data_IF_845688896105
#
_entry.id   IF_845688896105
#
_cell.length_a   1.000
_cell.length_b   1.000
_cell.length_c   1.000
_cell.angle_alpha   90.00
_cell.angle_beta   90.00
_cell.angle_gamma   90.00
#
_symmetry.space_group_name_H-M   'P 1'
#
loop_
_entity.id
_entity.type
_entity.pdbx_description
1 polymer ?
#
# COMPACT_ATOMS: atom_id res chain seq x y z
N UNK A 1 -5.68 5.55 -19.19
CA UNK A 1 -6.20 4.31 -17.92
C UNK A 1 -5.83 2.85 -18.82
N UNK A 2 -5.90 2.33 -17.96
CA UNK A 2 -5.20 0.80 -17.66
C UNK A 2 -6.40 -0.41 -18.03
N UNK A 3 -6.51 -0.82 -19.48
CA UNK A 3 -7.71 -1.50 -19.81
C UNK A 3 -7.79 -3.19 -18.89
N UNK A 4 -6.50 -3.52 -18.61
CA UNK A 4 -6.20 -4.80 -18.18
C UNK A 4 -5.71 -4.59 -16.64
N UNK A 5 -6.12 -3.98 -16.13
CA UNK A 5 -6.76 -3.65 -14.51
C UNK A 5 -7.29 -4.18 -13.70
N UNK A 6 -7.75 -5.15 -13.11
CA UNK A 6 -8.76 -5.52 -12.54
C UNK A 6 -8.69 -5.54 -11.14
N UNK A 7 -9.49 -5.81 -10.45
CA UNK A 7 -9.79 -6.07 -8.71
C UNK A 7 -10.50 -7.02 -9.07
N UNK A 8 -9.74 -8.48 -8.96
CA UNK A 8 -10.49 -10.06 -8.74
C UNK A 8 -10.24 -10.84 -7.78
N UNK A 9 -10.54 -10.05 -6.57
CA UNK A 9 -10.78 -11.16 -5.33
C UNK A 9 -11.98 -11.75 -5.14
N UNK A 10 -13.23 -11.57 -5.90
CA UNK A 10 -14.13 -11.99 -5.33
C UNK A 10 -14.05 -13.86 -5.13
N UNK A 11 -13.44 -14.14 -5.93
CA UNK A 11 -12.84 -15.46 -5.69
C UNK A 11 -13.29 -16.34 -4.16
N UNK A 12 -12.11 -15.23 -4.19
CA UNK A 12 -11.43 -15.60 -2.62
C UNK A 12 -12.31 -15.38 -1.31
N UNK A 13 -12.72 -14.18 -1.67
CA UNK A 13 -13.99 -13.51 -0.86
C UNK A 13 -15.03 -14.65 -0.80
N UNK A 14 -15.93 -15.00 -1.43
CA UNK A 14 -16.71 -15.55 -2.20
C UNK A 14 -16.40 -16.99 -1.08
N UNK A 15 -15.15 -17.72 -1.56
CA UNK A 15 -14.72 -18.82 -1.11
C UNK A 15 -14.55 -18.69 0.63
N UNK A 16 -14.11 -17.57 1.24
CA UNK A 16 -13.95 -17.43 2.25
C UNK A 16 -15.79 -16.87 3.19
N UNK A 17 -15.98 -16.30 2.64
CA UNK A 17 -17.63 -15.98 3.40
C UNK A 17 -18.39 -16.77 3.37
N UNK A 18 -18.64 -17.89 2.44
CA UNK A 18 -19.25 -19.49 2.89
C UNK A 18 -18.55 -20.43 3.78
N UNK A 19 -17.16 -20.03 4.75
CA UNK A 19 -17.17 -20.32 5.59
C UNK A 19 -17.41 -19.56 6.62
N UNK A 20 -17.25 -18.78 6.97
CA UNK A 20 -17.23 -17.77 8.28
C UNK A 20 -18.69 -17.06 8.43
N UNK A 21 -19.38 -16.70 7.16
CA UNK A 21 -20.75 -15.98 7.79
C UNK A 21 -21.67 -16.83 7.85
N UNK A 22 -21.95 -18.12 7.34
CA UNK A 22 -23.24 -18.93 8.03
C UNK A 22 -22.83 -18.77 9.42
N UNK A 23 -21.82 -19.21 10.38
CA UNK A 23 -22.20 -19.40 11.80
C UNK A 23 -22.67 -18.14 12.78
N UNK A 24 -21.76 -17.02 11.74
CA UNK A 24 -22.50 -15.59 12.20
C UNK A 24 -23.37 -14.76 12.05
N UNK A 25 -24.19 -15.18 10.89
CA UNK A 25 -25.53 -14.86 10.48
C UNK A 25 -26.68 -16.24 11.35
N UNK A 26 -26.10 -17.35 11.57
CA UNK A 26 -27.11 -18.17 12.67
C UNK A 26 -26.87 -17.54 14.38
N UNK A 27 -25.34 -17.25 14.54
CA UNK A 27 -25.75 -16.33 15.93
C UNK A 27 -26.48 -15.32 16.10
N UNK A 28 -26.29 -14.31 14.91
CA UNK A 28 -27.06 -12.94 15.31
C UNK A 28 -29.14 -13.37 14.93
N UNK A 29 -28.80 -14.01 14.31
CA UNK A 29 -30.62 -14.10 14.13
C UNK A 29 -31.14 -14.58 15.29
N UNK A 30 -30.74 -15.34 16.54
CA UNK A 30 -30.92 -15.85 17.50
C UNK A 30 -31.64 -14.45 18.59
N UNK A 31 -31.36 -13.18 17.96
CA UNK A 31 -31.18 -12.12 18.92
C UNK A 31 -32.73 -11.21 18.20
N UNK A 32 -32.83 -11.76 17.02
CA UNK A 32 -33.73 -10.67 15.78
C UNK A 32 -35.07 -11.18 16.36
N UNK A 33 -36.04 -10.90 15.92
CA UNK A 33 -37.08 -10.80 16.52
C UNK A 33 -38.42 -10.42 15.56
N UNK A 34 -39.36 -10.70 15.13
CA UNK A 34 -40.15 -10.21 14.09
C UNK A 34 -39.35 -11.22 12.64
N UNK A 35 -40.12 -9.48 11.52
CA UNK A 35 -40.18 -9.91 10.68
C UNK A 35 -38.89 -9.65 9.90
N UNK A 36 -37.62 -9.42 10.34
CA UNK A 36 -36.47 -9.40 9.71
C UNK A 36 -36.25 -10.66 10.02
N UNK A 37 -35.05 -10.72 8.61
CA UNK A 37 -34.64 -11.65 8.56
C UNK A 37 -33.22 -11.30 7.78
N UNK A 38 -31.96 -12.10 8.70
CA UNK A 38 -30.37 -11.62 8.01
C UNK A 38 -30.36 -12.78 6.51
N UNK A 39 -29.63 -12.14 5.62
CA UNK A 39 -29.30 -12.74 4.55
C UNK A 39 -27.65 -12.63 4.57
N UNK A 40 -26.93 -13.56 3.83
CA UNK A 40 -25.44 -12.89 3.03
C UNK A 40 -25.81 -11.73 2.13
N UNK A 41 -26.80 -11.30 1.68
CA UNK A 41 -26.83 -9.58 1.47
C UNK A 41 -26.85 -8.43 2.26
N UNK A 42 -27.42 -8.95 3.99
CA UNK A 42 -27.36 -7.81 4.56
C UNK A 42 -26.25 -7.89 5.76
N UNK A 43 -25.60 -8.91 5.73
CA UNK A 43 -24.10 -8.81 6.69
C UNK A 43 -23.29 -7.77 6.67
N UNK A 44 -23.33 -6.97 5.50
CA UNK A 44 -22.13 -6.37 4.88
C UNK A 44 -22.24 -4.94 5.69
N UNK A 45 -23.19 -5.12 6.02
CA UNK A 45 -23.79 -3.32 6.98
C UNK A 45 -23.36 -3.48 8.13
N UNK A 46 -23.33 -4.63 8.72
CA UNK A 46 -22.71 -4.56 10.51
C UNK A 46 -21.41 -4.25 10.52
N UNK A 47 -20.11 -4.81 9.84
CA UNK A 47 -18.68 -4.41 9.96
C UNK A 47 -18.71 -2.35 9.02
N UNK A 48 -19.52 -2.17 8.34
CA UNK A 48 -19.53 -1.26 8.08
C UNK A 48 -20.34 0.21 9.08
N UNK A 49 -21.42 -0.30 9.53
CA UNK A 49 -21.84 0.55 10.58
C UNK A 49 -20.52 0.71 11.60
N UNK A 50 -20.16 -0.57 11.87
CA UNK A 50 -19.32 -0.88 13.24
C UNK A 50 -18.06 0.06 12.92
N UNK A 51 -17.38 0.45 11.95
CA UNK A 51 -16.09 1.44 11.09
C UNK A 51 -16.53 2.78 11.22
N UNK A 52 -17.81 2.45 10.15
CA UNK A 52 -18.01 4.21 10.06
C UNK A 52 -18.72 5.01 11.24
N UNK A 53 -19.64 4.81 11.40
CA UNK A 53 -19.79 5.16 12.68
C UNK A 53 -19.19 5.68 13.78
N UNK A 54 -18.22 4.54 13.78
CA UNK A 54 -16.95 4.88 15.12
C UNK A 54 -16.54 6.32 14.85
N UNK A 55 -15.66 6.06 13.36
CA UNK A 55 -15.30 7.00 13.20
C UNK A 55 -16.51 8.68 12.94
N UNK A 56 -17.40 8.49 12.80
CA UNK A 56 -17.72 9.52 12.49
C UNK A 56 -18.42 10.07 14.16
N UNK A 57 -18.76 9.44 15.04
CA UNK A 57 -19.35 10.08 16.12
C UNK A 57 -17.95 9.74 17.40
N UNK A 58 -16.94 9.50 16.49
CA UNK A 58 -15.50 9.26 17.70
C UNK A 58 -15.35 8.51 18.87
N UNK A 59 -16.95 7.75 18.66
CA UNK A 59 -16.70 6.66 20.03
C UNK A 59 -17.45 4.78 19.22
N UNK A 60 -16.89 4.59 19.90
CA UNK A 60 -16.88 2.88 19.31
C UNK A 60 -18.76 3.15 19.29
N UNK A 61 -19.03 2.19 18.07
CA UNK A 61 -19.99 2.19 17.72
C UNK A 61 -20.93 0.54 18.20
N UNK A 62 -22.31 1.05 18.64
CA UNK A 62 -22.80 -0.46 19.43
C UNK A 62 -23.21 -1.53 18.59
N UNK A 63 -22.90 -1.48 17.06
CA UNK A 63 -22.60 -2.52 15.78
C UNK A 63 -21.28 -3.09 16.22
N UNK A 64 -20.06 -2.89 16.53
CA UNK A 64 -18.98 -3.48 16.99
C UNK A 64 -19.24 -4.54 17.53
N UNK A 65 -20.70 -4.34 18.59
CA UNK A 65 -20.90 -5.19 19.85
C UNK A 65 -21.55 -6.13 19.53
N UNK A 66 -21.68 -6.33 18.19
CA UNK A 66 -22.46 -7.30 17.20
C UNK A 66 -21.52 -8.79 17.36
N UNK A 67 -20.35 -8.43 16.70
CA UNK A 67 -18.94 -9.16 16.72
C UNK A 67 -18.60 -9.50 17.84
N UNK A 68 -18.10 -11.11 17.68
CA UNK A 68 -17.54 -11.49 18.91
C UNK A 68 -16.06 -11.49 18.34
N UNK A 69 -14.95 -11.22 19.11
CA UNK A 69 -13.36 -11.51 18.93
C UNK A 69 -12.80 -12.55 17.40
N UNK A 70 -13.19 -13.50 17.48
CA UNK A 70 -13.32 -14.48 16.22
C UNK A 70 -13.52 -14.12 15.23
N UNK A 71 -14.91 -13.95 15.19
CA UNK A 71 -15.92 -13.49 14.19
C UNK A 71 -14.79 -11.93 13.50
N UNK A 72 -14.70 -11.26 14.22
CA UNK A 72 -13.83 -9.85 13.73
C UNK A 72 -12.48 -10.22 12.76
N UNK A 73 -11.91 -11.06 13.36
CA UNK A 73 -10.84 -11.39 12.81
C UNK A 73 -11.16 -12.95 11.25
N UNK A 74 -12.15 -13.01 11.08
CA UNK A 74 -12.57 -13.50 10.01
C UNK A 74 -12.99 -13.11 9.60
N UNK A 75 -13.41 -11.46 9.61
CA UNK A 75 -13.74 -10.49 8.53
C UNK A 75 -12.00 -9.39 8.22
N UNK A 76 -11.51 -9.52 9.49
CA UNK A 76 -9.88 -9.06 9.19
C UNK A 76 -9.51 -10.03 7.79
N UNK A 77 -9.36 -11.11 7.96
CA UNK A 77 -9.21 -12.04 6.56
C UNK A 77 -9.71 -11.43 5.88
N UNK A 78 -10.90 -11.73 5.49
CA UNK A 78 -11.89 -11.45 4.41
C UNK A 78 -11.13 -10.18 4.27
N UNK A 79 -10.70 -9.19 4.67
CA UNK A 79 -10.04 -7.81 3.85
C UNK A 79 -8.89 -7.97 3.82
N UNK A 80 -8.21 -9.17 4.11
CA UNK A 80 -6.91 -9.34 3.67
C UNK A 80 -6.92 -9.98 2.55
N UNK A 81 -7.86 -11.08 1.92
CA UNK A 81 -8.22 -11.47 1.18
C UNK A 81 -8.50 -10.82 0.23
N UNK A 82 -9.23 -10.14 0.23
CA UNK A 82 -9.70 -8.73 -0.88
C UNK A 82 -8.58 -7.67 -1.00
N UNK A 83 -7.70 -7.41 -0.61
CA UNK A 83 -6.93 -6.49 -1.07
C UNK A 83 -5.62 -7.35 -1.31
N UNK A 84 -5.27 -8.60 -0.91
CA UNK A 84 -3.91 -8.86 -1.40
C UNK A 84 -4.12 -10.01 -3.25
N UNK A 85 -5.75 -10.21 -3.23
CA UNK A 85 -5.89 -10.69 -4.42
C UNK A 85 -6.34 -9.74 -5.00
N UNK A 86 -6.82 -8.94 -4.70
CA UNK A 86 -7.82 -7.47 -5.75
C UNK A 86 -6.46 -6.64 -6.44
N UNK A 87 -5.88 -6.24 -5.10
CA UNK A 87 -4.96 -5.00 -5.72
C UNK A 87 -3.48 -5.19 -5.29
N UNK A 88 -3.39 -5.90 -4.07
CA UNK A 88 -2.09 -6.43 -3.69
C UNK A 88 -1.34 -7.54 -4.49
N UNK A 89 0.28 -8.35 -4.15
CA UNK A 89 0.85 -9.02 -4.55
C UNK A 89 0.56 -10.24 -4.98
N UNK A 90 -0.93 -10.81 -5.33
CA UNK A 90 -0.89 -11.98 -6.20
C UNK A 90 -1.83 -11.34 -7.27
N UNK A 91 -1.66 -10.13 -7.71
CA UNK A 91 -2.34 -9.52 -8.79
C UNK A 91 -1.19 -9.16 -9.83
N UNK A 92 -1.32 -9.64 -11.59
CA UNK A 92 -0.51 -10.03 -12.18
C UNK A 92 -0.75 -7.90 -12.52
N UNK A 93 -1.25 -7.35 -12.57
CA UNK A 93 -1.29 -6.15 -13.04
C UNK A 93 -1.41 -5.18 -11.93
N UNK A 94 -2.51 -4.97 -11.14
CA UNK A 94 -2.70 -4.10 -10.25
C UNK A 94 -1.28 -3.98 -9.36
N UNK A 95 -1.00 -4.81 -8.72
CA UNK A 95 0.41 -4.73 -8.04
C UNK A 95 1.30 -4.15 -8.64
N UNK A 96 1.58 -3.62 -10.11
CA UNK A 96 2.72 -2.77 -10.64
C UNK A 96 2.52 -1.28 -10.80
N UNK A 97 1.14 -1.38 -10.46
CA UNK A 97 0.11 0.68 -10.76
C UNK A 97 1.20 1.48 -10.36
N UNK A 98 1.92 1.36 -9.12
CA UNK A 98 2.63 2.05 -8.14
C UNK A 98 4.14 1.96 -8.55
N UNK A 99 4.58 1.06 -9.18
CA UNK A 99 6.27 1.00 -9.09
C UNK A 99 6.84 2.49 -9.80
N UNK A 100 5.80 2.72 -11.16
CA UNK A 100 6.48 4.43 -11.34
C UNK A 100 6.82 4.87 -10.27
N UNK A 101 5.63 5.11 -9.44
CA UNK A 101 5.97 6.01 -8.80
C UNK A 101 6.74 6.02 -7.81
N UNK A 102 7.23 4.95 -7.25
CA UNK A 102 8.29 4.53 -6.60
C UNK A 102 8.95 4.37 -7.04
N UNK A 103 9.84 4.14 -8.21
CA UNK A 103 11.26 4.66 -9.00
C UNK A 103 11.08 6.17 -8.84
N UNK A 104 10.48 6.89 -9.00
CA UNK A 104 10.15 8.28 -9.48
C UNK A 104 10.81 9.26 -8.09
N UNK A 105 9.88 8.57 -6.73
CA UNK A 105 10.37 8.80 -5.67
C UNK A 105 11.67 8.51 -4.76
N UNK A 106 12.12 7.59 -5.23
CA UNK A 106 13.12 6.74 -4.56
C UNK A 106 14.69 7.16 -5.69
N UNK A 107 14.58 7.55 -7.11
CA UNK A 107 15.22 8.98 -7.61
C UNK A 107 15.07 9.72 -6.50
N UNK A 108 14.14 10.79 -6.55
CA UNK A 108 14.48 11.63 -6.01
C UNK A 108 14.82 12.03 -4.59
N UNK A 109 15.23 10.36 -3.63
CA UNK A 109 15.43 10.35 -2.33
C UNK A 109 17.18 10.43 -2.86
N UNK A 110 17.49 9.26 -3.69
CA UNK A 110 18.93 9.44 -4.31
C UNK A 110 19.40 10.68 -4.62
N UNK A 111 18.90 11.75 -5.46
CA UNK A 111 19.54 12.96 -5.63
C UNK A 111 19.47 13.55 -4.29
N UNK A 112 18.84 13.88 -3.24
CA UNK A 112 18.91 14.12 -1.86
C UNK A 112 18.69 15.55 -1.82
N UNK A 113 18.92 15.79 -0.64
CA UNK A 113 17.75 17.29 0.15
C UNK A 113 18.36 18.39 -0.61
N UNK A 114 19.25 18.62 -1.22
CA UNK A 114 19.73 20.11 -1.91
C UNK A 114 19.42 19.99 -3.23
N UNK A 115 18.39 18.91 -3.55
CA UNK A 115 18.24 18.78 -5.26
C UNK A 115 17.45 20.26 -5.48
N UNK A 116 17.39 20.34 -6.76
CA UNK A 116 16.65 21.13 -7.23
C UNK A 116 15.60 20.82 -8.88
N UNK A 117 14.42 21.17 -8.48
CA UNK A 117 13.13 21.18 -9.55
C UNK A 117 13.06 22.20 -10.62
N UNK A 118 12.43 21.88 -11.28
CA UNK A 118 11.95 22.68 -12.33
C UNK A 118 10.61 23.54 -12.26
N UNK A 119 10.36 24.47 -12.46
CA UNK A 119 9.01 25.52 -12.27
C UNK A 119 8.26 25.47 -13.51
N UNK A 120 7.05 25.76 -13.50
CA UNK A 120 5.98 25.59 -14.52
C UNK A 120 6.79 26.76 -15.54
N UNK A 121 7.56 27.89 -15.58
CA UNK A 121 7.75 28.88 -16.52
C UNK A 121 9.27 28.30 -16.65
N UNK A 122 10.06 27.48 -16.68
CA UNK A 122 11.15 26.83 -16.68
C UNK A 122 12.28 27.32 -16.07
N UNK A 123 11.62 27.82 -14.57
CA UNK A 123 12.82 28.26 -13.75
C UNK A 123 13.14 27.17 -12.53
N UNK A 124 14.12 27.45 -12.14
CA UNK A 124 14.34 26.15 -10.33
C UNK A 124 13.92 26.51 -9.21
N UNK A 125 13.44 25.48 -8.47
CA UNK A 125 13.30 25.51 -7.14
C UNK A 125 14.06 24.92 -6.57
N UNK A 126 14.24 24.79 -5.00
CA UNK A 126 14.70 23.72 -4.44
C UNK A 126 13.71 22.93 -3.66
N UNK A 127 13.62 21.66 -3.81
CA UNK A 127 12.56 20.64 -3.39
C UNK A 127 12.83 20.50 -1.99
N UNK A 128 11.41 20.47 -1.62
CA UNK A 128 11.39 20.23 0.26
C UNK A 128 11.80 18.90 0.52
N UNK A 129 12.05 18.95 1.97
CA UNK A 129 12.68 18.01 2.69
C UNK A 129 11.22 17.16 2.49
N UNK A 130 10.55 17.40 3.23
CA UNK A 130 9.20 16.86 3.33
C UNK A 130 8.53 17.00 2.01
N UNK A 131 7.91 15.27 1.55
CA UNK A 131 7.05 15.39 0.43
C UNK A 131 6.01 14.35 1.00
N UNK A 132 4.83 15.30 0.22
CA UNK A 132 3.61 14.47 0.77
C UNK A 132 2.42 14.47 -0.58
N UNK A 133 2.12 13.44 -0.53
CA UNK A 133 1.17 12.80 -1.75
C UNK A 133 -0.31 12.64 -0.75
N UNK A 134 -1.59 12.91 -1.28
CA UNK A 134 -2.71 11.98 -1.09
C UNK A 134 -3.08 10.95 -2.00
N UNK A 135 -3.52 9.88 -1.58
CA UNK A 135 -3.39 8.56 -2.56
C UNK A 135 -5.01 8.17 -2.24
N UNK A 136 -5.92 7.84 -2.36
CA UNK A 136 -6.59 6.32 -2.05
C UNK A 136 -5.77 4.77 -1.62
N UNK A 137 -6.70 4.71 -0.58
CA UNK A 137 -6.58 2.85 -0.20
C UNK A 137 -5.81 2.13 -1.44
N UNK A 138 -7.00 1.82 -2.56
CA UNK A 138 -5.88 1.24 -3.86
C UNK A 138 -4.72 1.58 -4.21
N UNK A 139 -4.47 2.88 -4.21
CA UNK A 139 -2.77 3.32 -4.89
C UNK A 139 -2.17 2.48 -3.38
N UNK A 140 -2.42 3.23 -2.25
CA UNK A 140 -1.80 2.48 -0.66
C UNK A 140 -1.29 1.10 -0.83
N UNK A 141 -2.13 0.66 -1.22
CA UNK A 141 -2.06 -0.88 -1.47
C UNK A 141 -1.20 -1.75 -2.27
N UNK A 142 -1.57 -0.97 -3.75
CA UNK A 142 -0.31 -1.05 -4.55
C UNK A 142 1.19 -0.94 -4.33
N UNK A 143 1.24 0.65 -3.73
CA UNK A 143 2.02 0.89 -3.40
C UNK A 143 3.24 -0.19 -2.53
N UNK A 144 2.16 -0.15 -1.23
CA UNK A 144 2.63 -1.55 -0.30
C UNK A 144 3.43 -2.44 -1.23
N UNK A 145 2.27 -3.04 -2.04
CA UNK A 145 2.97 -4.03 -2.72
C UNK A 145 4.21 -3.68 -3.94
N UNK A 146 4.30 -2.85 -4.53
CA UNK A 146 5.48 -2.47 -4.96
C UNK A 146 7.01 -2.30 -3.73
N UNK A 147 6.71 -2.21 -3.08
CA UNK A 147 7.89 -1.73 -1.72
C UNK A 147 8.82 -2.86 -2.07
N UNK A 148 8.06 -3.99 -1.94
CA UNK A 148 9.09 -5.42 -1.98
C UNK A 148 8.84 -5.99 -0.26
N UNK A 149 8.11 -5.04 0.69
CA UNK A 149 7.97 -5.76 2.03
C UNK A 149 7.63 -7.03 2.51
N UNK A 150 6.67 -7.17 1.31
CA UNK A 150 5.88 -8.52 1.22
C UNK A 150 6.29 -9.53 0.19
N UNK A 151 7.20 -9.68 -0.38
CA UNK A 151 7.82 -10.59 -1.15
C UNK A 151 7.78 -11.57 -1.26
N UNK A 152 8.26 -12.44 0.55
CA UNK A 152 8.35 -13.55 1.24
C UNK A 152 6.50 -13.81 1.48
N UNK A 153 5.64 -13.15 1.75
CA UNK A 153 4.47 -13.66 1.81
C UNK A 153 4.22 -15.00 0.51
N UNK A 154 3.40 -15.61 1.33
CA UNK A 154 3.16 -16.84 1.00
C UNK A 154 1.73 -16.53 0.54
N UNK A 155 0.86 -17.29 -1.01
CA UNK A 155 -0.50 -17.10 -0.96
C UNK A 155 -1.60 -17.32 0.24
N UNK A 156 -2.31 -16.33 0.42
CA UNK A 156 -3.44 -16.68 1.48
C UNK A 156 -3.95 -17.55 0.90
N UNK A 157 -4.71 -18.49 2.00
CA UNK A 157 -5.19 -19.74 1.85
C UNK A 157 -6.80 -19.31 2.18
N UNK A 158 -7.98 -19.41 1.21
CA UNK A 158 -9.29 -19.61 1.28
C UNK A 158 -9.52 -20.28 2.19
N UNK A 159 -8.81 -21.02 3.29
CA UNK A 159 -9.69 -22.31 3.59
C UNK A 159 -9.14 -22.05 5.22
N UNK A 160 -8.51 -21.44 5.57
CA UNK A 160 -8.27 -20.98 7.00
C UNK A 160 -7.37 -19.72 7.10
N UNK A 161 -7.32 -19.15 8.38
CA UNK A 161 -6.62 -18.27 8.54
C UNK A 161 -5.46 -18.25 8.66
N UNK A 162 -4.09 -17.34 8.25
CA UNK A 162 -3.10 -17.51 8.23
C UNK A 162 -2.42 -17.10 9.06
N UNK A 163 -2.48 -16.73 10.18
CA UNK A 163 -1.51 -16.83 11.51
C UNK A 163 -0.51 -16.28 11.43
N UNK A 164 0.56 -16.21 10.26
CA UNK A 164 2.13 -16.52 10.61
C UNK A 164 2.25 -14.83 9.27
N UNK A 165 0.95 -14.55 8.21
CA UNK A 165 0.74 -14.01 7.22
C UNK A 165 1.51 -12.17 7.80
N UNK A 166 2.34 -11.69 6.65
CA UNK A 166 2.72 -10.67 6.44
C UNK A 166 1.62 -9.67 6.44
N UNK A 167 1.41 -10.47 5.09
CA UNK A 167 0.13 -8.59 4.70
C UNK A 167 -1.15 -8.86 5.61
N UNK A 168 -1.22 -8.01 6.23
CA UNK A 168 -2.54 -7.40 6.70
C UNK A 168 -3.22 -6.06 6.53
N UNK A 169 -3.96 -6.29 5.69
CA UNK A 169 -4.86 -4.93 5.08
C UNK A 169 -5.15 -4.24 6.06
N UNK A 170 -5.56 -4.31 7.55
CA UNK A 170 -5.94 -3.27 8.81
C UNK A 170 -4.37 -2.56 9.05
N UNK A 171 -2.86 -3.36 8.64
CA UNK A 171 -2.01 -2.89 9.15
C UNK A 171 -1.39 -1.80 7.60
N UNK A 172 -1.92 -2.24 6.68
CA UNK A 172 -1.67 -1.24 5.55
C UNK A 172 -1.97 -0.17 4.82
N UNK A 173 -3.12 -0.66 4.98
CA UNK A 173 -4.49 0.77 4.62
C UNK A 173 -5.67 0.92 5.65
N UNK A 174 -5.37 0.83 7.35
CA UNK A 174 -6.85 1.58 7.57
C UNK A 174 -7.03 2.97 7.21
N UNK A 175 -8.03 3.71 8.06
CA UNK A 175 -8.75 5.04 7.44
C UNK A 175 -7.53 6.41 7.79
N UNK A 176 -6.97 6.73 7.41
CA UNK A 176 -5.73 7.81 7.30
C UNK A 176 -4.54 7.01 7.30
N UNK A 177 -4.25 5.81 6.45
CA UNK A 177 -3.39 4.67 6.14
C UNK A 177 -2.09 5.87 5.69
N UNK A 178 -0.65 5.23 5.83
CA UNK A 178 0.50 5.88 5.68
C UNK A 178 1.49 5.29 5.61
N UNK A 179 2.24 5.41 4.22
CA UNK A 179 3.48 4.67 3.89
C UNK A 179 4.22 6.46 3.57
N UNK A 180 5.30 6.04 4.83
CA UNK A 180 6.39 7.24 4.93
C UNK A 180 7.79 6.09 4.15
N UNK A 181 8.52 6.86 3.59
CA UNK A 181 10.03 6.33 3.15
C UNK A 181 10.74 7.65 3.98
N UNK A 182 11.67 7.23 4.72
CA UNK A 182 12.80 7.82 5.14
C UNK A 182 14.16 7.69 4.41
N UNK A 183 14.61 8.85 4.02
CA UNK A 183 16.27 9.51 3.84
C UNK A 183 17.22 9.13 4.79
N UNK A 184 17.58 8.18 5.27
CA UNK A 184 18.70 8.44 6.31
C UNK A 184 20.08 8.71 6.30
N UNK A 185 20.75 9.94 6.81
CA UNK A 185 22.34 9.83 6.39
C UNK A 185 22.71 9.86 7.86
N UNK A 186 23.95 8.32 7.91
CA UNK A 186 24.36 7.69 9.20
C UNK A 186 25.74 7.04 8.81
N UNK A 187 26.54 7.54 9.92
CA UNK A 187 27.93 7.13 9.72
C UNK A 187 27.76 5.67 9.54
N UNK A 188 28.61 4.82 8.61
CA UNK A 188 28.96 3.69 8.68
C UNK A 188 29.72 2.63 9.86
N UNK A 189 29.25 2.00 10.34
CA UNK A 189 30.18 1.48 11.28
C UNK A 189 29.20 1.71 12.33
N UNK A 190 29.09 0.81 13.60
CA UNK A 190 28.26 0.78 14.66
C UNK A 190 29.42 1.18 15.85
N UNK A 191 28.47 1.37 16.77
CA UNK A 191 29.69 1.25 17.89
C UNK A 191 31.02 0.19 18.26
N UNK A 192 30.92 -0.45 17.35
CA UNK A 192 31.69 -1.82 17.61
C UNK A 192 32.94 -1.90 16.58
N UNK A 193 32.81 -0.72 15.85
CA UNK A 193 34.42 -0.37 14.69
C UNK A 193 34.99 1.21 14.83
N UNK A 194 36.33 1.37 15.63
CA UNK A 194 36.73 1.87 15.78
C UNK A 194 37.35 3.19 14.96
N UNK A 195 36.96 2.95 13.00
CA UNK A 195 37.23 3.54 12.44
C UNK A 195 36.32 5.21 12.01
N UNK A 196 36.37 5.88 11.51
CA UNK A 196 35.25 7.08 11.60
C UNK A 196 34.88 6.82 10.19
N UNK A 197 33.82 5.51 9.94
CA UNK A 197 32.83 5.55 8.82
C UNK A 197 32.89 6.75 7.76
N UNK A 198 33.21 6.62 6.74
CA UNK A 198 31.66 7.38 5.70
C UNK A 198 30.38 7.40 6.00
N UNK A 199 29.60 8.64 6.24
CA UNK A 199 28.67 8.74 6.05
C UNK A 199 28.12 7.75 4.86
N UNK A 200 26.68 6.95 5.15
CA UNK A 200 26.06 6.48 3.81
C UNK A 200 24.86 6.61 4.28
N UNK A 201 24.28 6.29 3.15
CA UNK A 201 22.54 6.46 2.92
C UNK A 201 21.85 5.45 3.03
N UNK A 202 20.94 5.48 3.34
CA UNK A 202 19.77 4.26 3.75
C UNK A 202 18.82 5.13 3.57
N UNK A 203 17.71 3.84 3.14
CA UNK A 203 16.22 4.14 3.19
C UNK A 203 15.86 3.37 4.57
N UNK A 204 14.38 3.49 5.25
CA UNK A 204 13.61 3.04 5.66
C UNK A 204 12.28 3.33 5.71
N UNK A 205 11.63 2.14 5.42
CA UNK A 205 10.04 1.87 5.18
C UNK A 205 9.41 1.87 6.01
N UNK A 206 8.19 2.80 6.74
CA UNK A 206 7.18 2.90 7.48
C UNK A 206 5.53 2.58 7.02
N UNK A 207 4.86 1.41 7.37
CA UNK A 207 3.71 1.67 7.54
C UNK A 207 2.75 1.68 8.75
N UNK A 208 2.13 2.76 8.88
CA UNK A 208 1.45 3.07 10.04
C UNK A 208 2.25 3.48 11.14
N UNK A 209 3.34 4.16 11.09
CA UNK A 209 4.23 4.27 11.87
C UNK A 209 5.48 3.34 12.49
N UNK A 210 5.20 2.04 11.66
CA UNK A 210 5.58 0.60 12.79
C UNK A 210 6.59 0.70 10.89
N UNK A 211 7.95 0.32 11.60
CA UNK A 211 8.96 -0.33 10.65
C UNK A 211 8.92 -1.48 10.17
N UNK A 212 9.07 -1.58 8.41
CA UNK A 212 9.26 -2.93 8.35
C UNK A 212 10.55 -2.99 7.23
N UNK A 213 11.26 -4.34 7.75
CA UNK A 213 11.98 -4.81 6.94
C UNK A 213 12.15 -5.02 5.44
N UNK A 214 12.89 -5.08 4.57
CA UNK A 214 13.03 -5.88 3.40
C UNK A 214 13.62 -6.62 3.49
N UNK A 215 12.92 -7.73 2.89
CA UNK A 215 13.57 -9.15 3.07
C UNK A 215 15.32 -9.22 2.78
N UNK A 216 15.09 -8.78 1.79
CA UNK A 216 16.53 -8.93 0.50
C UNK A 216 17.44 -7.81 1.09
N UNK A 217 17.13 -6.64 2.25
CA UNK A 217 18.12 -5.65 2.62
C UNK A 217 17.95 -5.33 3.97
N UNK A 218 18.76 -5.47 4.58
CA UNK A 218 18.58 -4.67 5.83
C UNK A 218 20.16 -4.46 6.21
N UNK A 219 20.76 -3.84 5.70
CA UNK A 219 22.38 -3.73 5.53
C UNK A 219 22.49 -2.26 6.67
N UNK A 220 22.04 -1.69 6.86
CA UNK A 220 21.90 -0.42 7.46
C UNK A 220 21.25 0.10 8.84
N UNK A 221 21.61 1.03 9.66
CA UNK A 221 21.12 1.44 10.62
C UNK A 221 19.79 0.99 11.32
N UNK A 222 18.93 0.52 12.62
CA UNK A 222 17.75 -0.02 12.70
C UNK A 222 17.37 -0.69 11.58
N UNK A 223 18.09 -1.37 10.68
CA UNK A 223 17.21 -2.37 9.94
C UNK A 223 16.41 -2.34 8.71
N UNK A 224 17.70 -0.66 8.29
CA UNK A 224 16.78 -0.25 7.19
C UNK A 224 18.07 -0.60 5.95
N UNK A 225 17.80 -0.15 5.23
CA UNK A 225 18.45 -0.69 3.44
C UNK A 225 19.61 0.57 2.99
N UNK A 226 20.44 0.24 2.43
CA UNK A 226 21.65 0.75 1.44
C UNK A 226 20.63 1.66 0.25
N UNK A 227 20.54 3.26 0.33
CA UNK A 227 19.55 3.46 -0.51
C UNK A 227 19.76 3.76 -1.84
N UNK A 228 21.25 3.08 -2.40
CA UNK A 228 21.69 2.56 -3.94
C UNK A 228 20.84 1.38 -4.05
N UNK A 229 21.31 0.46 -3.58
CA UNK A 229 20.72 -1.00 -3.52
C UNK A 229 19.04 -1.29 -3.94
N UNK A 230 18.45 0.08 -2.88
CA UNK A 230 16.97 -0.20 -2.75
C UNK A 230 16.98 0.55 -4.30
N UNK A 231 17.86 1.98 -4.94
CA UNK A 231 16.90 2.20 -5.58
C UNK A 231 17.61 1.38 -6.98
N UNK A 232 18.43 0.18 -6.98
CA UNK A 232 18.47 -0.37 -7.90
C UNK A 232 17.36 -1.32 -8.01
N UNK A 233 16.81 -1.94 -7.10
CA UNK A 233 15.84 -3.32 -6.53
C UNK A 233 14.41 -2.51 -7.34
N UNK A 234 14.20 -1.32 -7.18
CA UNK A 234 13.11 -0.42 -7.51
C UNK A 234 13.57 -0.56 -9.13
N UNK A 235 14.36 -0.01 -9.25
CA UNK A 235 14.36 0.07 -11.25
C UNK A 235 14.27 -1.19 -11.59
N UNK A 236 14.92 -2.54 -11.39
CA UNK A 236 14.68 -3.70 -11.87
C UNK A 236 13.49 -3.75 -11.60
N UNK A 237 12.72 -3.73 -10.78
CA UNK A 237 10.96 -4.08 -10.55
C UNK A 237 10.55 -3.25 -11.70
N UNK A 238 10.85 -1.91 -12.09
CA UNK A 238 10.22 -1.16 -13.37
C UNK A 238 10.46 -1.95 -14.47
N UNK A 239 11.65 -1.98 -15.17
CA UNK A 239 12.12 -2.72 -16.11
C UNK A 239 11.50 -3.74 -16.62
N UNK A 240 11.08 -4.82 -15.34
CA UNK A 240 10.77 -5.99 -15.31
C UNK A 240 8.97 -5.93 -15.61
N UNK A 241 8.52 -5.21 -15.03
CA UNK A 241 6.95 -4.71 -15.38
C UNK A 241 7.21 -4.65 -17.11
N UNK A 242 8.05 -3.90 -17.68
CA UNK A 242 8.26 -3.31 -19.24
C UNK A 242 7.34 -2.23 -19.21
N UNK A 243 7.05 -1.85 -20.38
CA UNK A 243 6.06 -0.90 -20.61
C UNK A 243 5.05 -0.59 -20.18
N UNK A 244 4.21 0.11 -20.10
CA UNK A 244 2.86 0.81 -19.39
C UNK A 244 1.65 0.31 -21.04
N UNK A 245 1.81 0.94 -21.54
CA UNK A 245 0.96 0.41 -22.83
C UNK A 245 1.10 -1.40 -23.16
N UNK A 246 2.19 -2.33 -23.15
CA UNK A 246 2.10 -3.37 -23.26
C UNK A 246 1.43 -4.15 -22.02
N UNK A 247 1.85 -3.52 -20.18
CA UNK A 247 1.33 -4.04 -19.23
C UNK A 247 -0.05 -4.35 -19.11
N UNK A 248 -0.61 -2.92 -20.23
CA UNK A 248 -2.28 -2.01 -19.93
C UNK A 248 -3.17 -2.80 -20.81
N UNK A 249 -2.42 -3.18 -22.00
CA UNK A 249 -2.57 -3.47 -23.72
C UNK A 249 -3.20 -2.26 -24.17
N UNK A 250 -2.41 -1.01 -23.94
CA UNK A 250 -3.38 0.14 -24.27
C UNK A 250 -3.57 0.18 -25.66
N UNK A 251 -4.12 0.37 -26.61
CA UNK A 251 -4.52 0.34 -27.91
C UNK A 251 -4.86 1.62 -28.57
N UNK A 252 -4.49 2.70 -27.92
CA UNK A 252 -4.68 4.29 -27.96
C UNK A 252 -3.82 4.97 -27.88
N UNK A 253 -3.30 5.29 -29.64
CA UNK A 253 -1.92 5.97 -29.99
C UNK A 253 -1.73 6.82 -29.17
N UNK A 254 -2.84 7.57 -28.86
CA UNK A 254 -2.41 9.00 -28.04
C UNK A 254 -1.66 9.22 -26.06
N UNK A 255 -1.72 7.35 -26.05
CA UNK A 255 -1.61 7.37 -24.55
C UNK A 255 0.13 7.41 -24.37
N UNK A 256 0.37 7.55 -22.96
CA UNK A 256 1.15 8.09 -22.70
C UNK A 256 2.56 6.70 -22.86
N UNK A 257 3.46 6.82 -23.66
CA UNK A 257 4.43 5.94 -23.76
C UNK A 257 5.18 5.30 -22.36
N UNK A 258 5.39 6.52 -21.70
CA UNK A 258 6.15 6.45 -19.95
C UNK A 258 5.30 6.69 -19.32
N UNK A 259 5.48 6.31 -17.98
CA UNK A 259 4.95 6.92 -16.79
C UNK A 259 5.61 7.41 -15.86
N UNK A 260 5.28 8.99 -15.73
CA UNK A 260 6.47 9.95 -14.72
C UNK A 260 6.49 9.30 -13.52
N UNK A 261 5.06 8.60 -12.61
CA UNK A 261 5.21 8.28 -11.67
C UNK A 261 5.30 9.52 -10.38
N UNK A 262 5.53 9.87 -9.79
CA UNK A 262 6.07 10.76 -8.63
C UNK A 262 7.09 11.79 -9.35
N UNK A 263 7.39 12.18 -10.37
CA UNK A 263 8.10 13.03 -10.82
C UNK A 263 7.38 14.47 -10.54
N UNK A 264 6.24 14.82 -10.05
CA UNK A 264 6.07 15.61 -10.06
C UNK A 264 6.53 16.60 -8.79
N UNK A 265 6.84 15.75 -8.27
CA UNK A 265 7.77 16.50 -6.71
C UNK A 265 9.10 17.12 -7.43
N UNK A 266 9.81 17.25 -8.28
CA UNK A 266 10.80 17.58 -9.26
C UNK A 266 10.71 18.41 -10.37
N UNK A 267 8.99 18.45 -10.82
CA UNK A 267 8.72 18.79 -12.25
C UNK A 267 7.67 19.64 -11.74
N UNK A 268 7.82 20.73 -11.62
CA UNK A 268 6.12 21.79 -11.80
C UNK A 268 5.53 22.12 -12.89
N UNK A 269 6.62 22.06 -14.40
CA UNK A 269 6.39 21.99 -15.75
C UNK A 269 4.89 20.78 -16.69
N UNK A 270 5.15 19.70 -15.51
CA UNK A 270 4.49 18.66 -16.49
C UNK A 270 2.90 18.98 -16.75
N UNK A 271 2.60 18.76 -18.22
CA UNK A 271 1.10 19.26 -18.61
C UNK A 271 0.12 18.90 -18.12
N UNK A 272 0.33 17.67 -16.85
CA UNK A 272 -1.05 16.87 -16.66
C UNK A 272 -1.39 17.47 -15.26
N UNK A 273 0.18 18.49 -14.87
CA UNK A 273 -0.39 19.20 -13.01
C UNK A 273 -0.98 20.57 -13.01
N UNK A 274 -1.96 21.18 -12.02
CA UNK A 274 -2.52 21.38 -11.71
C UNK A 274 -2.50 22.37 -10.13
N UNK A 275 -1.71 23.68 -10.05
CA UNK A 275 -1.20 23.93 -8.97
C UNK A 275 -2.95 24.80 -8.67
N UNK A 276 -3.23 23.66 -7.58
CA UNK A 276 -3.83 24.38 -6.69
C UNK A 276 -3.78 25.50 -5.57
N UNK A 277 -4.32 26.50 -5.78
CA UNK A 277 -3.91 27.95 -5.01
C UNK A 277 -5.14 27.77 -3.48
N UNK A 278 -4.58 27.72 -2.46
CA UNK A 278 -5.59 27.78 -1.32
C UNK A 278 -6.42 29.43 -1.30
#
# INVERSE_FOLDING_TARGET
>A
MCPTFKDDSSAQQNAWSSIWLPPFIQRLSKFIHGNLTLDESSWGDFPYLCGFESQITGRLSPFCDTFTQDELEQYEYLQDLRYYYGLGPATNVSSKMMVPFLHSLMARLAAGPDARGTTTGGGFFNVPNLLMSFLNDGQLVQLASATGIFDNEKPLPVNRIAGDRLWRSSRITPMRGTIAFERLNCKAGGPATSSPGQNKTFVRIRLNEAVYQLPFCHDGPGKSCSLSKYVKYVADKLEANGSFAKLCNVTDPSAPTQALGASFFGNLGESHLQIVKP
#
